data_IF_567206185601
#
_entry.id   IF_567206185601
#
_cell.length_a   1.000
_cell.length_b   1.000
_cell.length_c   1.000
_cell.angle_alpha   90.00
_cell.angle_beta   90.00
_cell.angle_gamma   90.00
#
_symmetry.space_group_name_H-M   'P 1'
#
loop_
_entity.id
_entity.type
_entity.pdbx_description
1 polymer ?
#
# COMPACT_ATOMS: atom_id res chain seq x y z
N UNK A 1 -10.02 -12.78 -4.50
CA UNK A 1 -9.10 -13.41 -3.81
C UNK A 1 -10.16 -14.49 -2.97
N UNK A 2 -9.62 -15.66 -2.67
CA UNK A 2 -10.26 -16.62 -1.56
C UNK A 2 -10.40 -15.84 -0.44
N UNK A 3 -11.29 -17.02 0.91
CA UNK A 3 -11.02 -16.65 2.44
C UNK A 3 -9.69 -16.57 2.81
N UNK A 4 -8.68 -16.97 2.23
CA UNK A 4 -6.99 -17.86 3.04
C UNK A 4 -6.59 -16.31 2.32
N UNK A 5 -6.19 -16.05 1.32
CA UNK A 5 -5.73 -15.47 1.15
C UNK A 5 -6.07 -13.26 1.29
N UNK A 6 -6.98 -13.22 1.34
CA UNK A 6 -7.74 -12.32 2.48
C UNK A 6 -7.22 -12.26 3.82
N UNK A 7 -7.39 -13.26 4.74
CA UNK A 7 -6.96 -13.25 5.80
C UNK A 7 -5.05 -13.05 5.76
N UNK A 8 -4.47 -13.84 4.81
CA UNK A 8 -2.79 -13.78 4.95
C UNK A 8 -2.40 -12.14 4.77
N UNK A 9 -3.18 -11.26 3.68
CA UNK A 9 -3.39 -9.97 3.22
C UNK A 9 -3.33 -9.62 4.19
N UNK A 10 -4.26 -9.35 5.21
CA UNK A 10 -5.06 -8.48 6.21
C UNK A 10 -4.00 -8.66 7.48
N UNK A 11 -3.48 -9.79 7.35
CA UNK A 11 -1.84 -10.40 8.34
C UNK A 11 -1.26 -9.67 8.14
N UNK A 12 -0.31 -9.52 7.02
CA UNK A 12 0.77 -8.55 6.49
C UNK A 12 0.51 -7.36 6.17
N UNK A 13 -0.85 -6.96 6.10
CA UNK A 13 -1.15 -5.58 5.87
C UNK A 13 -1.10 -4.97 7.27
N UNK A 14 -1.71 -5.82 7.99
CA UNK A 14 -1.19 -4.95 9.22
C UNK A 14 0.07 -5.38 10.07
N UNK A 15 0.75 -5.93 10.11
CA UNK A 15 2.16 -5.68 10.55
C UNK A 15 2.95 -4.70 9.67
N UNK A 16 2.50 -4.93 8.21
CA UNK A 16 3.46 -3.68 7.32
C UNK A 16 3.02 -1.69 8.15
N UNK A 17 1.39 -1.51 8.87
CA UNK A 17 0.84 -0.76 8.92
C UNK A 17 1.64 -0.39 10.28
N UNK A 18 2.07 -1.41 11.83
CA UNK A 18 2.03 -1.57 12.69
C UNK A 18 4.12 -0.69 12.71
N UNK A 19 4.70 -1.20 11.51
CA UNK A 19 6.10 -1.45 11.45
C UNK A 19 6.20 0.26 10.87
N UNK A 20 5.09 0.79 10.21
CA UNK A 20 4.78 2.29 9.68
C UNK A 20 4.67 3.05 10.70
N UNK A 21 3.98 2.78 11.76
CA UNK A 21 3.10 3.66 12.70
C UNK A 21 4.48 3.88 13.47
N UNK A 22 5.31 2.38 13.65
CA UNK A 22 6.26 2.63 14.67
C UNK A 22 7.63 3.32 14.63
N UNK A 23 8.00 2.80 13.22
CA UNK A 23 8.85 3.61 12.48
C UNK A 23 9.08 4.69 12.04
N UNK A 24 7.87 5.14 11.23
CA UNK A 24 8.15 6.50 10.75
C UNK A 24 6.54 7.29 10.94
N UNK A 25 6.11 7.23 12.13
CA UNK A 25 5.02 7.73 12.28
C UNK A 25 3.77 8.11 11.62
N UNK A 26 3.92 7.00 10.45
CA UNK A 26 2.74 7.52 9.89
C UNK A 26 1.57 7.28 10.12
N UNK A 27 0.60 8.46 9.63
CA UNK A 27 -0.64 8.68 9.67
C UNK A 27 -1.03 8.83 8.07
N UNK A 28 -2.69 8.98 8.26
CA UNK A 28 -3.34 8.69 7.18
C UNK A 28 -4.51 10.11 7.78
N UNK A 29 -4.27 10.98 7.02
CA UNK A 29 -5.13 12.11 7.20
C UNK A 29 -6.24 12.18 6.27
N UNK A 30 -7.92 12.45 6.59
CA UNK A 30 -8.44 12.40 5.63
C UNK A 30 -9.03 11.08 4.69
N UNK A 31 -8.85 10.32 5.39
CA UNK A 31 -8.78 8.69 4.83
C UNK A 31 -10.38 8.26 4.24
N UNK A 32 -11.48 8.86 4.77
CA UNK A 32 -13.03 9.20 4.60
C UNK A 32 -12.84 9.66 3.16
N UNK A 33 -12.16 10.50 2.45
CA UNK A 33 -12.61 10.40 0.87
C UNK A 33 -12.14 9.83 -0.05
N UNK A 34 -11.35 8.60 0.51
CA UNK A 34 -11.09 7.50 -0.05
C UNK A 34 -12.26 7.03 -0.97
N UNK A 35 -12.63 6.34 -2.57
CA UNK A 35 -13.73 5.81 -2.53
C UNK A 35 -13.84 4.22 -2.57
N UNK A 36 -15.02 4.09 -1.67
CA UNK A 36 -15.33 2.91 -1.14
C UNK A 36 -16.13 1.90 -1.92
N UNK A 37 -16.48 2.16 -3.03
CA UNK A 37 -17.52 1.10 -3.74
C UNK A 37 -16.84 1.50 -5.34
N UNK A 38 -16.37 2.33 -5.59
CA UNK A 38 -15.93 2.93 -7.19
C UNK A 38 -14.49 2.22 -7.12
N UNK A 39 -13.88 2.01 -8.41
CA UNK A 39 -12.90 1.65 -8.86
C UNK A 39 -12.13 3.14 -8.67
N UNK A 40 -10.78 3.19 -8.68
CA UNK A 40 -10.00 4.65 -8.70
C UNK A 40 -8.74 4.88 -8.94
N UNK A 41 -7.58 5.52 -9.66
CA UNK A 41 -6.55 5.85 -9.76
C UNK A 41 -5.68 6.17 -8.31
N UNK A 42 -4.81 5.36 -7.73
CA UNK A 42 -3.95 6.32 -6.94
C UNK A 42 -3.12 7.14 -7.55
N UNK A 43 -2.63 8.27 -7.21
CA UNK A 43 -1.76 9.02 -8.25
C UNK A 43 -1.16 9.79 -6.85
N UNK A 44 -0.30 9.50 -5.74
CA UNK A 44 0.38 10.27 -5.20
C UNK A 44 1.65 10.66 -5.82
N UNK A 45 2.54 11.97 -4.96
CA UNK A 45 3.47 12.42 -5.72
C UNK A 45 4.53 11.43 -5.11
N UNK A 46 5.90 11.38 -5.81
CA UNK A 46 6.22 9.64 -5.63
C UNK A 46 8.17 10.76 -5.31
N UNK A 47 8.21 11.05 -3.93
CA UNK A 47 9.75 11.24 -3.34
C UNK A 47 10.39 10.26 -3.77
N UNK A 48 9.93 9.33 -3.26
CA UNK A 48 11.14 8.38 -2.44
C UNK A 48 10.16 6.48 -2.72
N UNK A 49 11.19 5.14 -3.15
CA UNK A 49 11.30 4.16 -3.45
C UNK A 49 9.87 3.64 -1.96
N UNK A 50 9.94 3.94 -1.20
CA UNK A 50 8.68 3.61 0.05
C UNK A 50 7.56 4.56 0.06
N UNK A 51 7.74 5.21 -0.98
CA UNK A 51 5.90 5.69 -1.17
C UNK A 51 5.67 4.60 -1.73
N UNK A 52 5.40 3.83 -2.61
CA UNK A 52 4.82 2.95 -3.30
C UNK A 52 4.45 2.06 -1.81
N UNK A 53 4.72 1.32 -1.04
CA UNK A 53 4.63 0.42 0.11
C UNK A 53 3.10 1.32 0.59
N UNK A 54 3.89 2.60 1.33
CA UNK A 54 3.27 3.74 2.12
C UNK A 54 2.06 3.52 1.58
N UNK A 55 1.59 4.12 0.76
CA UNK A 55 0.45 4.12 -0.34
C UNK A 55 -0.45 3.15 -0.46
N UNK A 56 0.19 1.96 -0.09
CA UNK A 56 -0.60 1.23 -0.22
C UNK A 56 -1.29 0.72 1.38
N UNK A 57 -0.81 1.46 2.26
CA UNK A 57 -1.33 1.33 3.00
C UNK A 57 -2.43 2.52 4.36
N UNK A 58 -2.19 3.37 3.23
CA UNK A 58 -4.06 3.69 3.40
C UNK A 58 -4.99 3.75 3.36
N UNK A 59 -5.06 2.19 2.64
CA UNK A 59 -6.65 1.45 2.31
C UNK A 59 -6.21 0.28 2.49
N UNK A 60 -7.20 -0.82 3.05
CA UNK A 60 -7.27 -2.04 2.92
C UNK A 60 -8.08 -3.15 1.60
N UNK A 61 -7.92 -2.19 0.40
CA UNK A 61 -8.51 -2.39 -0.77
C UNK A 61 -7.10 -2.99 -1.09
N UNK A 62 -6.83 -4.01 -1.87
CA UNK A 62 -5.68 -4.71 -2.92
C UNK A 62 -5.60 -3.55 -3.81
N UNK A 63 -3.96 -2.76 -3.69
CA UNK A 63 -3.35 -1.90 -4.92
C UNK A 63 -2.67 -2.72 -5.49
N UNK A 64 -2.96 -2.45 -6.76
CA UNK A 64 -1.83 -2.86 -7.74
C UNK A 64 -1.12 -1.44 -8.32
N UNK A 65 0.43 -1.84 -8.36
CA UNK A 65 1.15 -0.90 -8.67
C UNK A 65 1.57 -1.25 -9.84
N UNK A 66 2.16 0.02 -10.65
CA UNK A 66 2.99 0.04 -11.89
C UNK A 66 4.17 0.05 -11.79
N UNK A 67 5.30 -1.07 -12.11
CA UNK A 67 6.54 -0.53 -11.84
C UNK A 67 7.18 -0.63 -12.96
N UNK A 68 8.14 0.07 -13.16
CA UNK A 68 9.13 0.29 -14.42
C UNK A 68 9.86 -0.99 -14.31
N UNK A 69 10.49 -1.86 -15.92
CA UNK A 69 10.48 -3.35 -15.92
C UNK A 69 11.90 -3.45 -15.39
N UNK A 70 12.61 -2.44 -15.38
CA UNK A 70 14.38 -2.02 -14.70
C UNK A 70 14.12 -2.45 -13.03
N UNK A 71 12.77 -2.60 -12.16
CA UNK A 71 12.90 -2.62 -11.27
C UNK A 71 13.38 -4.17 -10.71
N UNK A 72 12.64 -5.05 -11.57
CA UNK A 72 12.97 -6.83 -11.37
C UNK A 72 14.15 -7.28 -12.19
N UNK A 73 15.54 -6.23 -12.80
CA UNK A 73 16.41 -6.52 -13.29
C UNK A 73 17.65 -5.71 -12.25
N UNK A 74 17.11 -5.28 -11.04
CA UNK A 74 18.22 -5.54 -10.25
C UNK A 74 19.02 -6.56 -9.98
N UNK A 75 20.13 -6.75 -9.93
CA UNK A 75 21.17 -7.60 -9.35
C UNK A 75 22.00 -7.28 -8.23
N UNK A 76 21.19 -6.36 -7.06
CA UNK A 76 21.78 -6.74 -5.79
C UNK A 76 20.94 -7.70 -4.94
#
# INVERSE_FOLDING_TARGET
MGLKEKIAYRFFWTLAWIAAKSLFRFSTVNKERLPKKTPYILAPVHRSYIDSPLGGLITLRRVRFLAKESIWNSRL
#
